data_IF_830830672419
#
_entry.id   IF_830830672419
#
_cell.length_a   1.000
_cell.length_b   1.000
_cell.length_c   1.000
_cell.angle_alpha   90.00
_cell.angle_beta   90.00
_cell.angle_gamma   90.00
#
_symmetry.space_group_name_H-M   'P 1'
#
loop_
_entity.id
_entity.type
_entity.pdbx_description
1 polymer ?
#
# COMPACT_ATOMS: atom_id res chain seq x y z
N UNK A 1 -39.49 65.33 -29.25
CA UNK A 1 -40.45 64.30 -28.91
C UNK A 1 -40.31 63.58 -30.54
N UNK A 2 -40.49 62.08 -30.05
CA UNK A 2 -40.88 60.99 -31.48
C UNK A 2 -40.02 60.33 -32.10
N UNK A 3 -40.11 59.08 -31.38
CA UNK A 3 -39.33 57.75 -31.93
C UNK A 3 -40.06 57.81 -33.41
N UNK A 4 -39.42 57.10 -34.21
CA UNK A 4 -38.99 56.09 -34.55
C UNK A 4 -38.49 55.29 -35.73
N UNK A 5 -37.37 54.32 -35.81
CA UNK A 5 -37.17 53.57 -37.10
C UNK A 5 -37.56 52.22 -37.38
N UNK A 6 -37.44 52.00 -37.82
CA UNK A 6 -37.76 50.16 -38.82
C UNK A 6 -37.12 49.90 -39.14
N UNK A 7 -35.56 48.95 -39.25
CA UNK A 7 -34.49 48.51 -39.54
C UNK A 7 -35.39 47.11 -40.26
N UNK A 8 -35.51 46.85 -41.08
CA UNK A 8 -36.07 45.77 -42.31
C UNK A 8 -34.45 44.75 -42.25
N UNK A 9 -34.18 43.22 -41.45
CA UNK A 9 -33.82 42.50 -41.58
C UNK A 9 -33.52 42.08 -43.24
N UNK A 10 -32.01 41.36 -43.03
CA UNK A 10 -31.55 39.88 -43.65
C UNK A 10 -30.87 39.05 -42.57
N UNK A 11 -31.38 38.05 -42.50
CA UNK A 11 -30.56 36.92 -41.76
C UNK A 11 -29.75 36.37 -42.92
N UNK A 12 -28.12 35.61 -42.25
CA UNK A 12 -27.53 34.79 -42.93
C UNK A 12 -26.81 33.66 -41.70
N UNK A 13 -27.75 32.36 -42.23
CA UNK A 13 -26.85 31.37 -41.32
C UNK A 13 -25.57 31.11 -41.67
N UNK A 14 -25.27 31.17 -40.17
CA UNK A 14 -24.27 30.34 -40.03
C UNK A 14 -24.40 29.07 -39.00
N UNK A 15 -24.90 27.97 -39.55
CA UNK A 15 -24.63 26.33 -38.93
C UNK A 15 -23.15 26.26 -38.96
N UNK A 16 -22.46 26.32 -37.32
CA UNK A 16 -21.04 25.83 -37.87
C UNK A 16 -20.58 25.29 -36.13
N UNK A 17 -20.88 23.87 -36.00
CA UNK A 17 -19.91 22.92 -35.37
C UNK A 17 -20.20 23.58 -33.92
N UNK A 18 -20.96 22.81 -32.90
CA UNK A 18 -21.18 22.97 -31.81
C UNK A 18 -20.50 21.51 -31.82
N UNK A 19 -19.20 21.06 -31.48
CA UNK A 19 -18.49 20.63 -30.96
C UNK A 19 -18.67 19.73 -29.40
N UNK A 20 -19.71 18.67 -29.72
CA UNK A 20 -19.97 17.95 -28.32
C UNK A 20 -18.63 17.91 -27.72
N UNK A 21 -17.52 18.11 -27.34
CA UNK A 21 -16.73 17.89 -26.12
C UNK A 21 -17.58 16.81 -24.97
N UNK A 22 -17.75 15.86 -25.36
CA UNK A 22 -18.20 14.72 -24.19
C UNK A 22 -16.87 14.88 -23.21
N UNK A 23 -17.21 15.29 -21.87
CA UNK A 23 -16.48 14.91 -20.86
C UNK A 23 -16.04 13.50 -20.78
N UNK A 24 -14.74 13.47 -21.30
CA UNK A 24 -14.32 12.21 -20.76
C UNK A 24 -14.37 11.47 -19.34
N UNK A 25 -15.59 10.50 -18.88
CA UNK A 25 -15.34 10.03 -17.00
C UNK A 25 -14.29 9.76 -17.23
N UNK A 26 -13.46 10.45 -16.37
CA UNK A 26 -12.54 10.01 -15.67
C UNK A 26 -12.68 9.02 -14.62
N UNK A 27 -11.96 8.03 -14.99
CA UNK A 27 -11.96 6.60 -14.57
C UNK A 27 -11.21 6.84 -13.03
N UNK A 28 -11.78 6.85 -11.98
CA UNK A 28 -11.35 7.14 -10.54
C UNK A 28 -11.54 6.10 -9.99
N UNK A 29 -10.45 5.65 -9.59
CA UNK A 29 -9.89 4.43 -8.69
C UNK A 29 -10.50 4.63 -7.26
N UNK A 30 -11.65 3.99 -6.70
CA UNK A 30 -11.95 4.12 -5.22
C UNK A 30 -11.30 3.51 -4.44
N UNK A 31 -10.91 4.32 -3.38
CA UNK A 31 -10.14 3.70 -2.04
C UNK A 31 -10.13 4.13 -0.91
N UNK A 32 -10.18 3.16 0.07
CA UNK A 32 -10.04 3.56 1.59
C UNK A 32 -9.01 4.21 1.85
N UNK A 33 -9.16 5.53 2.48
CA UNK A 33 -8.15 5.85 2.82
C UNK A 33 -7.58 5.92 4.39
N UNK A 34 -6.17 5.14 4.01
CA UNK A 34 -5.40 5.00 5.13
C UNK A 34 -4.72 5.89 5.96
N UNK A 35 -4.60 6.54 7.43
CA UNK A 35 -4.01 7.37 7.94
C UNK A 35 -2.45 6.99 8.06
N UNK A 36 -1.48 7.64 8.45
CA UNK A 36 0.05 7.66 8.18
C UNK A 36 0.04 6.37 9.60
N UNK A 37 -0.85 6.36 10.85
CA UNK A 37 -1.05 5.85 11.89
C UNK A 37 -1.36 4.43 11.37
N UNK A 38 -2.10 4.15 10.49
CA UNK A 38 -2.85 3.10 10.19
C UNK A 38 -1.63 2.54 9.21
N UNK A 39 -0.93 3.11 8.46
CA UNK A 39 0.19 3.00 7.57
C UNK A 39 1.21 2.26 8.45
N UNK A 40 1.65 3.03 9.46
CA UNK A 40 2.71 2.40 10.39
C UNK A 40 2.53 1.45 10.92
N UNK A 41 1.30 0.87 11.28
CA UNK A 41 0.63 -0.15 12.45
C UNK A 41 1.30 -1.14 11.26
N UNK A 42 0.66 -1.17 10.68
CA UNK A 42 0.56 -2.53 9.56
C UNK A 42 1.84 -2.79 8.63
N UNK A 43 2.94 -1.84 8.27
CA UNK A 43 4.15 -1.78 7.87
C UNK A 43 4.81 -2.65 8.51
N UNK A 44 6.05 -3.56 7.48
CA UNK A 44 6.49 -4.41 7.95
C UNK A 44 7.79 -3.45 8.22
N UNK A 45 8.01 -2.54 7.00
CA UNK A 45 9.21 -1.50 7.11
C UNK A 45 8.76 -0.27 6.35
N UNK A 46 9.64 1.04 7.21
CA UNK A 46 9.26 2.07 6.83
C UNK A 46 10.47 2.70 6.60
N UNK A 47 11.08 3.28 5.13
CA UNK A 47 12.31 3.86 5.02
C UNK A 47 12.08 4.86 3.99
N UNK A 48 12.92 5.71 4.00
CA UNK A 48 13.80 7.04 3.03
C UNK A 48 14.55 6.40 2.10
N UNK A 49 14.48 6.27 1.14
CA UNK A 49 15.78 6.00 0.33
C UNK A 49 15.32 6.89 -1.07
N UNK A 50 16.76 6.68 -1.72
CA UNK A 50 17.12 6.69 -3.49
C UNK A 50 16.28 6.25 -4.55
N UNK A 51 15.58 6.04 -5.34
CA UNK A 51 15.49 5.20 -6.59
C UNK A 51 16.59 5.20 -7.48
N UNK A 52 17.20 4.57 -7.27
CA UNK A 52 18.81 4.43 -8.15
C UNK A 52 18.30 3.22 -9.88
N UNK A 53 17.40 2.51 -9.93
CA UNK A 53 16.78 1.82 -11.22
C UNK A 53 15.58 1.30 -11.30
N UNK A 54 14.88 0.67 -12.25
CA UNK A 54 13.74 0.41 -12.03
C UNK A 54 13.50 -0.28 -13.31
N UNK A 55 12.53 -1.54 -13.67
CA UNK A 55 12.16 -2.39 -14.80
C UNK A 55 11.21 -2.72 -14.98
N UNK A 56 10.53 -2.89 -15.63
CA UNK A 56 9.16 -3.83 -15.98
C UNK A 56 9.65 -5.09 -16.56
N UNK A 57 8.84 -6.03 -16.24
CA UNK A 57 9.10 -7.82 -16.94
C UNK A 57 7.70 -7.99 -16.80
N UNK A 58 7.35 -9.11 -17.68
CA UNK A 58 5.98 -9.95 -17.60
C UNK A 58 6.11 -11.02 -16.68
N UNK A 59 5.17 -11.79 -16.17
CA UNK A 59 5.67 -12.68 -15.07
C UNK A 59 5.73 -13.77 -15.99
N UNK A 60 6.04 -14.76 -15.60
CA UNK A 60 6.24 -16.16 -16.35
C UNK A 60 4.75 -16.92 -17.02
N UNK A 61 3.78 -16.27 -16.61
CA UNK A 61 2.56 -16.72 -17.48
C UNK A 61 2.15 -15.48 -18.93
N UNK A 62 3.07 -14.39 -18.86
CA UNK A 62 2.80 -13.24 -19.52
C UNK A 62 1.39 -12.69 -19.09
N UNK A 63 0.65 -12.67 -18.46
CA UNK A 63 -0.16 -12.26 -17.76
C UNK A 63 -0.30 -10.82 -17.50
N UNK A 64 0.57 -10.67 -16.31
CA UNK A 64 1.05 -9.21 -15.91
C UNK A 64 2.24 -9.09 -15.74
N UNK A 65 2.19 -7.53 -16.12
CA UNK A 65 3.59 -6.88 -15.99
C UNK A 65 3.28 -6.20 -14.64
N UNK A 66 5.05 -6.64 -14.31
CA UNK A 66 5.23 -5.67 -12.75
C UNK A 66 6.51 -4.59 -12.78
N UNK A 67 6.35 -4.13 -12.18
CA UNK A 67 7.45 -3.26 -12.24
C UNK A 67 8.21 -3.30 -11.12
N UNK A 68 9.46 -3.56 -10.49
CA UNK A 68 11.00 -3.83 -9.75
C UNK A 68 11.75 -2.28 -9.84
N UNK A 69 11.19 -1.80 -8.89
CA UNK A 69 12.43 -0.57 -8.86
C UNK A 69 13.19 -0.73 -7.35
N UNK A 70 14.35 -0.67 -8.04
CA UNK A 70 15.92 -0.61 -7.13
C UNK A 70 15.65 0.64 -6.38
N UNK A 71 15.75 0.99 -4.98
CA UNK A 71 15.76 1.41 -3.89
C UNK A 71 16.76 1.31 -3.01
N UNK A 72 18.26 2.50 -2.82
CA UNK A 72 18.85 2.63 -1.94
C UNK A 72 18.43 3.38 -0.96
N UNK A 73 19.22 2.45 0.37
CA UNK A 73 18.45 2.99 1.58
C UNK A 73 19.15 4.54 2.35
N UNK A 74 18.45 5.34 2.56
CA UNK A 74 19.39 6.27 3.17
C UNK A 74 18.66 6.91 4.58
N UNK A 75 18.00 6.37 5.19
CA UNK A 75 16.65 6.25 6.28
C UNK A 75 16.00 5.69 6.30
N UNK A 76 16.27 4.64 7.44
CA UNK A 76 15.16 3.75 8.61
C UNK A 76 14.32 4.15 9.50
N UNK A 77 13.03 4.20 9.45
CA UNK A 77 12.08 4.42 10.60
C UNK A 77 11.65 2.88 11.29
N UNK A 78 11.10 1.79 10.56
CA UNK A 78 11.29 0.58 10.30
C UNK A 78 11.88 -0.16 9.72
N UNK A 79 12.42 -1.10 9.99
CA UNK A 79 13.16 -2.26 9.18
C UNK A 79 13.19 -3.68 10.11
N UNK A 80 12.79 -4.72 9.09
CA UNK A 80 13.29 -5.73 9.87
C UNK A 80 15.17 -6.04 9.91
N UNK A 81 15.58 -6.62 10.89
CA UNK A 81 16.65 -6.89 10.95
C UNK A 81 17.74 -7.24 9.56
N UNK A 82 17.16 -7.98 8.93
CA UNK A 82 17.35 -8.93 7.55
C UNK A 82 17.19 -7.64 6.49
N UNK A 83 17.04 -6.33 6.62
CA UNK A 83 17.09 -5.14 5.38
C UNK A 83 18.55 -4.55 4.97
N UNK A 84 18.89 -5.01 3.75
CA UNK A 84 20.12 -4.78 3.50
C UNK A 84 20.11 -2.91 3.20
N UNK A 85 21.39 -2.82 2.65
CA UNK A 85 21.42 -1.19 2.05
C UNK A 85 20.76 -0.92 0.55
N UNK A 86 20.40 -1.73 0.18
CA UNK A 86 19.07 -1.36 -1.28
C UNK A 86 18.03 -2.14 -1.35
N UNK A 87 16.96 -2.11 -1.27
CA UNK A 87 16.03 -3.47 -1.42
C UNK A 87 15.17 -3.01 -2.84
N UNK A 88 14.10 -3.91 -3.40
CA UNK A 88 13.14 -3.90 -4.30
C UNK A 88 11.57 -3.82 -4.24
N UNK A 89 11.04 -2.98 -4.50
CA UNK A 89 9.80 -2.28 -4.71
C UNK A 89 9.19 -2.91 -5.72
N UNK A 90 8.26 -4.11 -5.68
CA UNK A 90 7.45 -4.42 -6.62
C UNK A 90 6.45 -3.69 -6.70
N UNK A 91 5.82 -3.22 -7.91
CA UNK A 91 4.53 -2.64 -8.07
C UNK A 91 3.82 -2.82 -9.44
N UNK A 92 2.26 -3.04 -9.47
CA UNK A 92 1.89 -3.52 -10.35
C UNK A 92 1.73 -2.47 -12.06
N UNK A 93 1.79 -3.21 -13.03
CA UNK A 93 2.28 -2.21 -14.35
C UNK A 93 3.47 -1.92 -14.49
N UNK A 94 3.80 -1.14 -15.70
CA UNK A 94 5.03 -0.78 -16.26
C UNK A 94 4.87 -0.75 -17.63
N UNK A 95 6.07 -0.72 -18.51
CA UNK A 95 5.97 -0.84 -19.76
C UNK A 95 6.77 -1.58 -19.89
N UNK A 96 6.49 -2.40 -21.44
CA UNK A 96 7.47 -3.96 -21.74
C UNK A 96 7.68 -3.53 -23.26
N UNK A 97 8.58 -3.22 -23.71
CA UNK A 97 8.33 -2.91 -25.32
C UNK A 97 7.34 -2.13 -25.44
N UNK A 98 6.72 -2.39 -26.54
CA UNK A 98 5.45 -1.19 -27.32
C UNK A 98 4.43 -1.49 -25.86
N UNK A 99 3.91 -2.73 -25.19
CA UNK A 99 2.81 -2.89 -24.33
C UNK A 99 2.92 -2.12 -22.73
N UNK A 100 2.38 -1.06 -22.95
CA UNK A 100 2.02 -0.29 -21.00
C UNK A 100 0.76 -0.95 -20.65
N UNK A 101 1.09 -1.19 -19.46
CA UNK A 101 -0.13 -1.77 -18.19
C UNK A 101 -0.12 -0.75 -17.49
N UNK A 102 -1.25 0.28 -16.75
CA UNK A 102 -1.08 1.11 -15.75
C UNK A 102 -1.90 0.36 -15.15
N UNK A 103 -1.70 0.25 -13.51
CA UNK A 103 -2.67 0.21 -12.63
C UNK A 103 -3.12 1.59 -11.56
N UNK A 104 -4.33 1.88 -11.64
CA UNK A 104 -4.69 2.92 -11.49
C UNK A 104 -4.72 3.47 -9.73
N UNK A 105 -3.81 4.13 -8.97
CA UNK A 105 -3.71 3.86 -7.76
C UNK A 105 -2.42 3.17 -7.63
N UNK A 106 -1.89 2.82 -8.19
CA UNK A 106 -0.33 2.02 -8.10
C UNK A 106 0.62 3.20 -8.17
N UNK A 107 2.03 2.95 -6.89
CA UNK A 107 2.57 3.96 -6.80
C UNK A 107 3.29 3.91 -8.31
N UNK A 108 3.72 5.18 -9.00
CA UNK A 108 5.03 5.01 -9.99
C UNK A 108 6.11 5.89 -9.25
N UNK A 109 7.41 5.03 -9.51
CA UNK A 109 8.33 5.52 -9.34
C UNK A 109 9.35 6.81 -10.11
N UNK A 110 10.41 7.57 -9.94
CA UNK A 110 10.96 8.05 -11.20
C UNK A 110 12.29 8.40 -10.58
N UNK A 111 13.23 7.78 -12.26
CA UNK A 111 14.68 7.83 -11.59
C UNK A 111 15.56 8.69 -10.72
N UNK A 112 15.73 8.64 -9.87
CA UNK A 112 16.54 9.55 -9.01
C UNK A 112 15.81 10.33 -7.87
N UNK A 113 14.83 10.06 -7.93
CA UNK A 113 13.72 10.48 -6.77
C UNK A 113 14.20 10.13 -5.32
N UNK A 114 13.96 11.33 -4.62
CA UNK A 114 14.33 10.81 -2.85
C UNK A 114 12.32 10.49 -2.22
N UNK A 115 12.42 9.43 -1.84
CA UNK A 115 11.28 8.49 -1.10
C UNK A 115 11.01 8.32 -0.19
N UNK A 116 9.87 8.28 0.72
CA UNK A 116 9.55 7.55 1.86
C UNK A 116 8.45 6.79 1.78
N UNK A 117 9.01 5.27 2.01
CA UNK A 117 7.70 4.46 1.53
C UNK A 117 7.76 3.44 2.71
N UNK A 118 6.16 3.06 2.85
CA UNK A 118 5.30 2.08 3.32
C UNK A 118 5.85 0.88 3.14
N UNK A 119 6.04 -0.65 3.44
CA UNK A 119 6.42 -1.37 2.56
C UNK A 119 6.02 -2.87 3.72
N UNK A 120 5.10 -3.97 3.20
CA UNK A 120 4.80 -4.64 2.96
C UNK A 120 5.97 -6.20 2.38
N UNK A 121 6.26 -6.98 2.77
CA UNK A 121 7.06 -8.26 2.24
C UNK A 121 5.75 -8.90 1.17
N UNK A 122 6.80 -9.23 0.35
CA UNK A 122 6.37 -10.17 -0.99
C UNK A 122 6.93 -11.20 -0.90
N UNK A 123 6.01 -12.45 -0.53
CA UNK A 123 6.68 -13.80 -0.41
C UNK A 123 7.54 -13.55 0.82
N UNK A 124 8.63 -15.05 0.10
CA UNK A 124 9.46 -15.17 1.10
C UNK A 124 10.89 -14.42 1.07
N UNK A 125 10.95 -13.55 -0.66
CA UNK A 125 11.83 -13.31 -0.96
C UNK A 125 12.97 -11.79 -0.15
N UNK A 126 14.02 -12.61 0.04
CA UNK A 126 14.76 -11.21 0.70
C UNK A 126 14.88 -9.81 0.07
N UNK A 127 14.49 -9.18 0.72
CA UNK A 127 14.60 -7.28 0.35
C UNK A 127 13.24 -7.10 -0.43
N UNK A 128 12.36 -7.76 -0.76
CA UNK A 128 11.58 -7.61 -1.67
C UNK A 128 10.12 -7.24 -1.32
N UNK A 129 9.32 -6.26 -1.43
CA UNK A 129 8.85 -5.32 -1.03
C UNK A 129 7.32 -4.84 -2.11
N UNK A 130 6.31 -4.71 -1.37
CA UNK A 130 5.64 -3.61 -2.45
C UNK A 130 4.94 -2.89 -1.41
N UNK A 131 4.87 -1.80 -1.88
CA UNK A 131 4.24 -0.20 -0.96
C UNK A 131 2.96 -0.80 -0.72
N UNK A 132 2.99 -0.36 1.04
CA UNK A 132 1.35 -1.10 1.54
C UNK A 132 0.86 0.19 1.36
N UNK A 133 -0.86 -0.20 0.73
CA UNK A 133 -1.73 0.81 0.41
C UNK A 133 -1.41 1.26 -0.28
N UNK A 134 -0.80 0.83 -1.56
CA UNK A 134 -0.73 1.26 -2.64
C UNK A 134 -0.39 2.56 -2.75
N UNK A 135 -0.34 4.01 -3.68
CA UNK A 135 0.07 5.25 -3.63
C UNK A 135 0.14 6.19 -2.38
N UNK A 136 -0.67 5.60 -1.65
CA UNK A 136 -1.51 6.59 -0.51
C UNK A 136 0.07 5.85 0.92
N UNK A 137 0.78 4.61 0.82
CA UNK A 137 1.99 4.66 1.21
C UNK A 137 3.33 4.87 0.42
N UNK A 138 3.27 5.88 -0.26
CA UNK A 138 4.40 6.39 -0.86
C UNK A 138 4.13 7.88 -0.73
N UNK A 139 5.44 8.54 -0.55
CA UNK A 139 5.88 9.82 -0.18
C UNK A 139 6.90 10.44 -0.98
N UNK A 140 6.81 11.62 -1.79
CA UNK A 140 7.93 12.13 -2.20
C UNK A 140 8.89 13.08 -1.51
N UNK A 141 9.91 12.88 -1.57
CA UNK A 141 10.71 14.04 -0.58
C UNK A 141 11.47 15.11 -1.47
N UNK A 142 10.75 16.10 -1.36
CA UNK A 142 11.28 17.25 -1.90
C UNK A 142 11.66 18.02 -1.14
N UNK A 143 12.47 19.22 -1.46
CA UNK A 143 13.29 19.99 -0.99
C UNK A 143 12.50 21.44 -1.20
N UNK A 144 12.27 22.38 0.11
CA UNK A 144 11.63 23.23 -0.47
C UNK A 144 12.41 24.53 0.32
N UNK A 145 12.39 25.84 -0.42
CA UNK A 145 12.91 27.04 0.52
C UNK A 145 14.65 27.06 0.75
N UNK A 146 14.68 27.21 1.88
CA UNK A 146 16.12 27.07 2.52
C UNK A 146 16.80 25.93 2.78
N UNK A 147 16.11 24.98 2.14
CA UNK A 147 16.76 22.91 2.67
C UNK A 147 15.43 22.45 3.39
N UNK A 148 14.58 23.31 3.35
CA UNK A 148 13.48 22.06 4.49
C UNK A 148 13.13 21.05 3.40
N UNK A 149 12.83 20.21 3.85
CA UNK A 149 12.71 18.95 3.34
C UNK A 149 10.84 18.57 3.88
N UNK A 150 9.98 18.54 2.15
CA UNK A 150 8.46 18.26 2.18
C UNK A 150 8.48 17.53 2.07
N UNK A 151 7.40 16.29 2.79
CA UNK A 151 7.22 14.65 2.43
C UNK A 151 5.54 15.49 1.50
N UNK A 152 5.43 15.03 0.00
CA UNK A 152 4.23 15.19 -0.59
C UNK A 152 3.89 13.76 -1.01
N UNK A 153 2.53 13.33 -0.82
CA UNK A 153 1.67 12.32 -1.01
C UNK A 153 1.52 11.95 -2.59
N UNK A 154 2.22 11.38 -3.43
CA UNK A 154 1.65 10.77 -4.74
C UNK A 154 0.57 9.88 -5.31
N UNK A 155 -0.52 10.92 -4.58
CA UNK A 155 -2.09 10.24 -4.73
C UNK A 155 -2.77 10.67 -6.19
N UNK A 156 -2.14 10.80 -7.27
CA UNK A 156 -2.56 10.79 -8.42
C UNK A 156 -3.42 9.97 -9.30
N UNK A 157 -4.78 10.34 -9.85
CA UNK A 157 -5.28 9.21 -10.17
C UNK A 157 -6.21 7.82 -9.77
N UNK A 158 -6.74 8.70 -7.92
CA UNK A 158 -6.92 8.25 -7.33
C UNK A 158 -8.26 8.91 -6.49
N UNK A 159 -9.41 8.11 -6.50
CA UNK A 159 -10.69 9.07 -5.30
C UNK A 159 -10.38 8.70 -3.96
N UNK A 160 -11.30 8.91 -3.62
CA UNK A 160 -11.01 8.30 -2.14
C UNK A 160 -12.49 8.39 -1.49
N UNK A 161 -13.36 7.32 -0.74
CA UNK A 161 -14.76 7.32 0.04
C UNK A 161 -14.78 8.10 0.62
N UNK A 162 -15.78 9.03 0.89
CA UNK A 162 -15.98 10.09 1.56
C UNK A 162 -17.44 9.32 2.40
N UNK A 163 -17.04 9.32 3.92
CA UNK A 163 -18.00 8.84 4.69
C UNK A 163 -19.50 10.00 4.59
N UNK A 164 -20.79 10.01 4.88
CA UNK A 164 -21.74 10.91 4.46
C UNK A 164 -21.74 11.58 5.46
N UNK A 165 -21.24 11.44 6.71
CA UNK A 165 -21.17 12.38 7.98
C UNK A 165 -20.16 13.33 7.34
N UNK A 166 -19.27 13.21 6.36
CA UNK A 166 -18.63 15.15 6.03
C UNK A 166 -19.03 15.34 4.65
N UNK A 167 -20.14 14.59 3.90
CA UNK A 167 -20.46 14.85 2.54
C UNK A 167 -21.38 16.39 2.64
N UNK A 168 -21.89 16.34 3.61
CA UNK A 168 -22.58 18.00 4.59
C UNK A 168 -21.67 19.17 4.08
N UNK A 169 -20.36 19.61 4.62
CA UNK A 169 -19.74 20.43 4.65
C UNK A 169 -18.94 20.93 3.47
N UNK A 170 -18.95 20.63 1.74
CA UNK A 170 -19.10 20.50 0.94
C UNK A 170 -19.91 21.11 -0.22
N UNK A 171 -20.74 22.06 0.01
CA UNK A 171 -20.82 22.77 -1.02
C UNK A 171 -20.21 23.56 -2.25
N UNK A 172 -19.55 23.20 -2.47
CA UNK A 172 -18.59 24.18 -3.69
C UNK A 172 -18.61 22.82 -4.72
N UNK A 173 -19.48 22.16 -5.60
CA UNK A 173 -18.71 21.91 -7.11
C UNK A 173 -17.73 22.33 -7.94
N UNK A 174 -16.68 22.15 -7.49
CA UNK A 174 -15.05 22.14 -8.25
C UNK A 174 -14.43 21.04 -7.58
N UNK A 175 -14.40 20.09 -9.32
CA UNK A 175 -13.72 19.25 -9.43
C UNK A 175 -12.30 19.75 -8.74
N UNK A 176 -12.09 19.60 -7.57
CA UNK A 176 -10.37 19.94 -6.75
C UNK A 176 -10.02 18.34 -7.26
N UNK A 177 -9.19 18.25 -8.06
CA UNK A 177 -7.61 17.92 -8.06
C UNK A 177 -7.26 17.78 -7.20
N UNK A 178 -7.47 16.58 -6.13
CA UNK A 178 -6.94 16.32 -5.45
C UNK A 178 -5.37 16.94 -5.05
N UNK A 179 -5.09 17.89 -4.53
CA UNK A 179 -3.79 18.24 -4.51
C UNK A 179 -2.85 17.59 -3.56
N UNK A 180 -1.95 16.87 -3.81
CA UNK A 180 -1.32 15.65 -2.70
C UNK A 180 -0.63 16.71 -2.04
N UNK A 181 -1.55 16.01 -0.90
CA UNK A 181 -1.43 16.25 0.71
C UNK A 181 0.64 16.59 1.10
N UNK A 182 0.48 17.94 1.75
CA UNK A 182 2.26 18.39 1.53
C UNK A 182 2.21 18.12 3.03
N UNK A 183 3.27 17.95 3.69
CA UNK A 183 3.56 17.35 4.87
C UNK A 183 4.77 17.49 5.50
N UNK A 184 5.48 18.94 6.38
CA UNK A 184 6.89 18.59 6.88
C UNK A 184 7.49 17.11 7.22
N UNK A 185 8.59 16.93 6.19
CA UNK A 185 9.35 15.77 7.04
C UNK A 185 9.39 15.44 7.68
N UNK A 186 9.38 16.68 9.26
CA UNK A 186 9.84 16.18 10.19
C UNK A 186 8.70 15.84 10.76
N UNK A 187 7.75 16.07 10.67
CA UNK A 187 6.11 16.06 11.40
C UNK A 187 5.32 14.36 10.48
N UNK A 188 5.82 14.17 9.40
CA UNK A 188 5.71 12.72 8.44
C UNK A 188 6.62 11.75 10.01
N UNK A 189 7.78 12.57 9.81
CA UNK A 189 8.38 11.43 10.84
C UNK A 189 8.41 11.37 12.52
N UNK A 190 7.93 12.58 13.17
CA UNK A 190 7.45 12.44 14.44
C UNK A 190 6.31 11.59 15.00
N UNK A 191 5.40 11.82 13.51
CA UNK A 191 3.91 10.99 13.83
C UNK A 191 4.13 8.98 13.32
N UNK A 192 5.48 8.57 12.42
CA UNK A 192 5.34 7.40 11.92
C UNK A 192 6.57 6.94 13.68
N UNK A 193 6.95 7.48 14.04
CA UNK A 193 8.31 7.28 15.46
C UNK A 193 7.07 7.01 16.50
N UNK A 194 6.62 7.99 16.63
CA UNK A 194 5.07 8.11 17.79
C UNK A 194 4.16 6.34 17.65
N UNK A 195 3.74 6.24 16.41
CA UNK A 195 2.94 4.87 15.98
C UNK A 195 3.88 3.83 16.48
N UNK A 196 5.00 3.56 15.26
CA UNK A 196 5.93 2.76 15.93
C UNK A 196 6.00 2.07 16.90
N UNK A 197 6.50 3.36 18.09
CA UNK A 197 6.74 3.19 19.42
C UNK A 197 5.46 2.79 20.23
N UNK A 198 4.44 3.21 19.86
CA UNK A 198 3.49 2.83 21.00
C UNK A 198 3.45 1.20 20.65
N UNK A 199 3.40 0.64 18.67
CA UNK A 199 2.85 -0.93 18.64
C UNK A 199 4.41 -1.73 19.49
N UNK A 200 5.58 -1.06 19.25
CA UNK A 200 6.05 -1.86 20.00
C UNK A 200 6.07 -1.76 21.65
N UNK A 201 5.60 -0.57 22.03
CA UNK A 201 4.92 -0.84 23.54
C UNK A 201 3.88 -1.87 23.88
N UNK A 202 2.80 -2.02 23.18
CA UNK A 202 1.96 -2.71 22.94
C UNK A 202 2.45 -4.33 23.11
N UNK A 203 2.95 -4.39 22.03
CA UNK A 203 3.21 -6.07 21.59
C UNK A 203 4.18 -6.43 23.05
N UNK A 204 4.72 -5.38 23.55
CA UNK A 204 5.87 -6.03 24.94
C UNK A 204 5.09 -6.32 26.28
N UNK A 205 3.90 -6.56 26.39
CA UNK A 205 3.49 -6.53 27.66
C UNK A 205 3.93 -8.49 28.01
N UNK A 206 4.70 -8.23 28.96
CA UNK A 206 5.00 -10.00 29.69
C UNK A 206 3.53 -10.46 30.02
N UNK A 207 3.70 -12.00 29.64
CA UNK A 207 3.70 -12.84 30.73
C UNK A 207 1.47 -13.45 29.81
N UNK A 208 1.22 -14.09 28.89
CA UNK A 208 0.57 -15.02 28.85
C UNK A 208 0.44 -15.91 30.11
N UNK A 209 0.02 -16.48 30.95
CA UNK A 209 0.04 -16.96 31.75
C UNK A 209 0.35 -18.53 31.26
N UNK A 210 1.12 -19.05 32.02
CA UNK A 210 1.80 -20.18 31.34
C UNK A 210 1.04 -21.52 31.33
N UNK A 211 0.79 -22.64 30.17
CA UNK A 211 0.22 -23.61 30.33
C UNK A 211 -0.15 -24.59 30.88
N UNK A 212 -0.40 -24.23 32.19
CA UNK A 212 -0.10 -25.31 32.78
C UNK A 212 -0.34 -26.82 32.44
N UNK A 213 0.89 -27.74 32.59
CA UNK A 213 0.56 -28.78 32.32
C UNK A 213 -0.60 -29.85 32.35
N UNK A 214 -1.49 -30.29 31.88
CA UNK A 214 -2.47 -31.38 31.50
C UNK A 214 -1.97 -32.19 32.28
N UNK A 215 -2.65 -32.90 33.50
CA UNK A 215 -2.44 -34.03 34.00
C UNK A 215 -2.80 -35.46 32.88
N UNK A 216 -1.81 -36.13 32.28
CA UNK A 216 -1.96 -37.56 31.83
C UNK A 216 -2.83 -38.27 32.30
N UNK A 217 -3.79 -38.64 32.11
CA UNK A 217 -5.02 -39.80 32.54
C UNK A 217 -4.53 -40.97 32.48
N UNK A 218 -4.05 -41.40 34.38
CA UNK A 218 -3.82 -42.69 34.48
C UNK A 218 -4.69 -44.00 34.06
N UNK A 219 -4.60 -44.95 33.30
CA UNK A 219 -5.55 -45.88 32.71
C UNK A 219 -5.81 -46.64 33.79
N UNK A 220 -6.96 -46.40 33.63
CA UNK A 220 -8.23 -47.20 35.02
C UNK A 220 -7.92 -48.74 34.50
N UNK A 221 -7.31 -49.67 35.25
CA UNK A 221 -7.32 -51.38 35.34
C UNK A 221 -8.71 -51.59 35.65
N UNK A 222 -9.17 -52.33 34.14
CA UNK A 222 -10.36 -53.13 34.09
C UNK A 222 -9.75 -54.57 34.64
N UNK A 223 -10.25 -54.82 35.32
CA UNK A 223 -10.58 -56.48 35.90
C UNK A 223 -11.21 -57.54 34.93
N UNK A 224 -11.32 -58.03 34.47
CA UNK A 224 -11.68 -59.20 34.02
C UNK A 224 -10.92 -60.06 34.06
N UNK A 225 -11.69 -61.52 34.44
CA UNK A 225 -10.78 -63.10 34.59
C UNK A 225 -11.40 -64.03 33.93
N UNK A 226 -10.42 -65.08 33.38
CA UNK A 226 -11.13 -66.58 33.20
C UNK A 226 -9.96 -67.21 32.17
N UNK A 227 -9.24 -68.16 32.78
CA UNK A 227 -8.83 -69.17 32.51
C UNK A 227 -7.57 -68.91 31.59
N UNK A 228 -6.12 -69.81 31.97
CA UNK A 228 -6.06 -71.28 32.90
C UNK A 228 -5.61 -71.99 31.38
N UNK A 229 -4.75 -71.98 30.81
CA UNK A 229 -3.52 -72.61 30.24
C UNK A 229 -2.28 -72.57 30.02
N UNK A 230 -1.44 -73.54 30.46
CA UNK A 230 -0.69 -73.49 30.18
C UNK A 230 -0.09 -74.81 28.86
N UNK A 231 0.95 -74.58 28.55
CA UNK A 231 2.26 -75.10 28.67
C UNK A 231 3.19 -74.80 27.79
N UNK A 232 4.47 -75.39 28.02
CA UNK A 232 5.86 -75.57 28.01
C UNK A 232 6.86 -74.93 26.98
N UNK A 233 8.16 -74.78 27.56
CA UNK A 233 9.37 -74.19 27.36
C UNK A 233 9.69 -75.61 26.57
N UNK A 234 10.53 -75.16 24.95
CA UNK A 234 11.53 -76.25 24.63
C UNK A 234 12.21 -74.91 23.85
N UNK A 235 13.47 -75.28 24.30
CA UNK A 235 14.68 -74.13 23.23
C UNK A 235 15.40 -75.20 22.46
N UNK A 236 15.41 -75.20 21.22
CA UNK A 236 16.37 -75.87 20.17
C UNK A 236 17.06 -74.90 19.50
N UNK A 237 18.51 -74.86 19.48
CA UNK A 237 19.35 -74.74 18.38
C UNK A 237 20.67 -73.74 18.89
N UNK A 238 21.95 -74.06 18.57
CA UNK A 238 22.88 -75.34 18.80
C UNK A 238 23.43 -75.90 20.02
#
# INVERSE_FOLDING_TARGET
>A
MGRSTPFASKAILAVGLFGFFAPSLAEATVMVPLSIEDLSEKADAIVRGRVVNDYAAWDAAHQQISTYTEVTLTETMLAPSSLGASFVVRTLGGIVGDVGMHVSGEPTFTLGEDVLVFLARVGDEPNSFRVLGMSQGKYQIEVEGKGRLVAVADVRGIAFIRPPSMAAAASDGAALEPRPARIPYADLKARILTAVLKRTSAGSNPAAPTPTPTPTPTPRGDVDSTTGVTPVFVPTNP
#
